data_IF_182231051006
#
_entry.id   IF_182231051006
#
_cell.length_a   1.000
_cell.length_b   1.000
_cell.length_c   1.000
_cell.angle_alpha   90.00
_cell.angle_beta   90.00
_cell.angle_gamma   90.00
#
_symmetry.space_group_name_H-M   'P 1'
#
loop_
_entity.id
_entity.type
_entity.pdbx_description
1 polymer ?
#
# COMPACT_ATOMS: atom_id res chain seq x y z
N UNK A 1 15.60 0.68 20.39
CA UNK A 1 14.21 -0.16 20.06
C UNK A 1 14.46 -1.02 20.63
N UNK A 2 13.39 -1.97 20.84
CA UNK A 2 12.44 -3.39 22.15
C UNK A 2 13.48 -2.69 23.42
N UNK A 3 13.68 -1.87 23.71
CA UNK A 3 14.28 -1.45 25.30
C UNK A 3 15.52 -1.74 25.27
N UNK A 4 16.22 -2.13 24.59
CA UNK A 4 17.37 -2.08 23.74
C UNK A 4 18.46 -0.17 23.77
N UNK A 5 19.89 -0.31 24.22
CA UNK A 5 20.68 0.99 23.90
C UNK A 5 20.31 1.38 22.68
N UNK A 6 20.46 2.60 22.38
CA UNK A 6 20.07 3.28 21.16
C UNK A 6 21.67 2.76 20.04
N UNK A 7 21.21 2.63 19.12
CA UNK A 7 22.12 1.29 18.03
C UNK A 7 21.64 2.09 16.94
N UNK A 8 22.81 1.85 15.40
CA UNK A 8 22.64 2.97 14.72
C UNK A 8 22.47 1.47 13.53
N UNK A 9 23.04 0.04 14.38
CA UNK A 9 22.79 -1.08 13.29
C UNK A 9 21.38 -2.33 14.35
N UNK A 10 21.24 -3.42 13.89
CA UNK A 10 20.73 -3.75 14.62
C UNK A 10 20.60 -5.75 14.36
N UNK A 11 21.24 -6.46 14.45
CA UNK A 11 21.40 -7.43 13.96
C UNK A 11 19.61 -8.35 14.11
N UNK A 12 19.79 -9.10 12.61
CA UNK A 12 18.37 -10.00 13.31
C UNK A 12 18.26 -11.50 12.57
N UNK A 13 17.58 -12.32 12.68
CA UNK A 13 17.36 -13.49 12.67
C UNK A 13 15.82 -13.36 11.80
N UNK A 14 15.66 -14.10 10.90
CA UNK A 14 14.55 -14.27 10.56
C UNK A 14 14.44 -16.16 10.53
N UNK A 15 13.84 -16.79 10.95
CA UNK A 15 13.61 -18.19 10.65
C UNK A 15 12.52 -18.11 9.37
N UNK A 16 12.65 -19.13 8.23
CA UNK A 16 11.91 -19.48 7.43
C UNK A 16 10.15 -19.13 7.71
N UNK A 17 9.68 -18.28 6.94
CA UNK A 17 8.44 -18.62 7.03
C UNK A 17 8.15 -17.74 8.30
N UNK A 18 8.93 -17.28 9.13
CA UNK A 18 9.24 -16.66 10.53
C UNK A 18 8.40 -15.49 10.11
N UNK A 19 8.56 -14.01 11.38
CA UNK A 19 8.80 -13.00 11.36
C UNK A 19 9.21 -12.05 12.53
N UNK A 20 9.49 -11.31 12.41
CA UNK A 20 10.65 -10.30 13.43
C UNK A 20 9.76 -9.03 13.84
N UNK A 21 9.79 -7.96 14.83
CA UNK A 21 9.03 -7.12 14.91
C UNK A 21 10.44 -5.87 15.29
N UNK A 22 10.52 -4.75 15.34
CA UNK A 22 11.23 -3.86 16.11
C UNK A 22 10.65 -2.31 16.39
N UNK A 23 10.38 -2.15 17.57
CA UNK A 23 9.43 -1.14 18.11
C UNK A 23 10.41 -0.19 18.54
N UNK A 24 10.37 1.27 17.97
CA UNK A 24 10.70 2.22 19.61
C UNK A 24 10.16 2.87 20.32
N UNK A 25 10.44 3.02 21.36
CA UNK A 25 9.21 3.71 22.46
C UNK A 25 8.99 4.79 22.56
N UNK A 26 8.90 5.80 21.03
CA UNK A 26 8.20 7.03 20.74
C UNK A 26 8.72 8.07 22.32
N UNK A 27 9.95 8.17 22.58
CA UNK A 27 10.40 9.14 24.14
C UNK A 27 11.50 9.89 23.50
N UNK A 28 11.35 11.02 23.31
CA UNK A 28 12.26 12.19 23.06
C UNK A 28 12.33 12.85 22.16
N UNK A 29 12.94 13.86 21.29
CA UNK A 29 13.12 14.64 20.10
C UNK A 29 12.93 13.75 19.01
N UNK A 30 12.49 14.09 18.00
CA UNK A 30 11.78 13.64 16.48
C UNK A 30 12.89 13.48 15.92
N UNK A 31 13.33 12.26 15.40
CA UNK A 31 14.26 11.93 15.00
C UNK A 31 13.96 11.02 12.78
N UNK A 32 14.07 12.00 12.43
CA UNK A 32 13.42 11.27 10.82
C UNK A 32 15.03 10.62 9.86
N UNK A 33 14.58 10.00 9.32
CA UNK A 33 15.60 9.29 8.58
C UNK A 33 15.14 7.87 7.63
N UNK A 34 16.22 7.47 7.11
CA UNK A 34 15.83 5.93 6.16
C UNK A 34 16.27 4.48 7.16
N UNK A 35 15.50 3.71 7.17
CA UNK A 35 15.75 2.49 7.84
C UNK A 35 16.25 1.40 6.47
N UNK A 36 16.89 0.71 6.47
CA UNK A 36 17.74 -0.66 5.18
C UNK A 36 17.66 -1.86 5.80
N UNK A 37 16.87 -2.95 5.25
CA UNK A 37 16.88 -4.18 6.17
C UNK A 37 18.01 -4.94 4.87
N UNK A 38 19.01 -5.84 5.50
CA UNK A 38 19.80 -6.29 4.35
C UNK A 38 19.41 -8.00 5.04
N UNK A 39 19.63 -9.02 4.43
CA UNK A 39 19.46 -10.34 4.28
C UNK A 39 20.29 -11.29 3.61
N UNK A 40 19.98 -12.09 4.16
CA UNK A 40 21.17 -13.32 2.61
C UNK A 40 20.10 -13.97 1.50
N UNK A 41 18.41 -14.02 2.28
CA UNK A 41 17.68 -14.08 1.42
C UNK A 41 16.48 -13.06 1.08
N UNK A 42 15.83 -13.11 0.13
CA UNK A 42 14.59 -11.95 -0.26
C UNK A 42 13.85 -12.16 1.79
N UNK A 43 13.22 -10.77 1.69
CA UNK A 43 12.57 -10.05 3.19
C UNK A 43 11.62 -9.58 2.03
N UNK A 44 10.84 -9.17 2.91
CA UNK A 44 9.58 -8.15 2.88
C UNK A 44 8.84 -7.17 4.28
N UNK A 45 8.65 -6.56 4.58
CA UNK A 45 8.62 -5.79 6.27
C UNK A 45 7.49 -4.38 5.49
N UNK A 46 7.73 -4.10 6.58
CA UNK A 46 6.40 -2.71 6.64
C UNK A 46 6.79 -1.86 7.81
N UNK A 47 7.13 -0.71 7.51
CA UNK A 47 7.16 0.68 8.58
C UNK A 47 6.02 0.88 9.50
N UNK A 48 5.76 0.35 10.56
CA UNK A 48 4.02 1.29 11.10
C UNK A 48 4.88 2.56 11.83
N UNK A 49 4.07 3.38 11.19
CA UNK A 49 4.36 5.14 11.79
C UNK A 49 3.05 4.82 12.64
N UNK A 50 2.84 5.55 13.94
CA UNK A 50 1.95 6.31 14.95
C UNK A 50 2.51 7.29 15.43
N UNK A 51 1.72 8.31 15.08
CA UNK A 51 1.80 9.67 16.05
C UNK A 51 0.09 10.01 16.80
N UNK A 52 0.10 10.64 17.85
CA UNK A 52 -1.22 10.61 18.44
C UNK A 52 -2.18 11.60 18.03
N UNK A 53 -1.50 12.46 17.31
CA UNK A 53 -2.75 13.37 16.79
C UNK A 53 -2.63 12.69 15.10
N UNK A 54 -2.26 12.02 14.34
CA UNK A 54 -2.74 11.81 12.57
C UNK A 54 -3.08 10.32 12.77
N UNK A 55 -2.42 9.38 13.95
CA UNK A 55 -2.98 8.17 13.95
C UNK A 55 -1.84 7.44 13.30
N UNK A 56 -1.86 6.11 12.70
CA UNK A 56 -1.17 4.90 12.37
C UNK A 56 -0.78 5.65 10.17
N UNK A 57 -0.10 4.68 10.21
CA UNK A 57 0.17 4.93 8.64
C UNK A 57 1.86 3.21 8.68
N UNK A 58 1.15 2.84 7.25
CA UNK A 58 2.19 1.51 7.34
C UNK A 58 2.88 1.98 6.05
N UNK A 59 4.41 1.86 6.07
CA UNK A 59 4.87 2.20 5.00
C UNK A 59 5.56 1.26 4.16
N UNK A 60 5.08 0.82 3.05
CA UNK A 60 5.91 -0.09 2.74
C UNK A 60 7.37 -0.16 2.12
N UNK A 61 8.18 -1.57 1.98
CA UNK A 61 9.64 -0.87 1.29
C UNK A 61 9.50 -0.18 0.19
N UNK A 62 10.46 0.65 -0.09
CA UNK A 62 10.98 1.16 -1.31
C UNK A 62 11.48 0.59 -2.05
N UNK A 63 11.82 0.09 -2.74
CA UNK A 63 12.71 -0.92 -3.67
C UNK A 63 13.64 0.32 -4.23
N UNK A 64 14.92 0.55 -4.11
CA UNK A 64 16.36 1.56 -5.24
C UNK A 64 15.55 1.47 -6.56
N UNK A 65 15.10 2.58 -6.92
CA UNK A 65 14.55 2.87 -8.58
C UNK A 65 15.68 3.85 -9.34
N UNK A 66 16.18 4.07 -10.42
CA UNK A 66 16.60 5.12 -11.01
C UNK A 66 15.59 6.55 -11.38
N UNK A 67 14.14 6.27 -11.59
CA UNK A 67 13.08 6.99 -11.53
C UNK A 67 11.87 6.33 -11.22
N UNK A 68 10.85 6.60 -10.84
CA UNK A 68 9.52 6.90 -9.72
C UNK A 68 8.60 8.00 -10.18
N UNK A 69 7.42 7.05 -10.09
CA UNK A 69 5.89 8.53 -9.97
C UNK A 69 5.42 8.56 -8.82
N UNK A 70 5.08 9.39 -7.98
CA UNK A 70 4.81 9.53 -6.84
C UNK A 70 3.46 10.00 -6.98
N UNK A 71 2.44 9.70 -6.39
CA UNK A 71 1.24 10.85 -6.27
C UNK A 71 0.87 11.13 -5.25
N UNK A 72 0.76 12.63 -5.53
CA UNK A 72 0.46 13.58 -4.50
C UNK A 72 -0.46 14.61 -4.65
N UNK A 73 -1.89 14.91 -3.38
CA UNK A 73 -2.25 16.12 -3.58
C UNK A 73 -2.14 17.02 -1.98
N UNK A 74 -2.71 18.15 -2.26
CA UNK A 74 -2.85 19.12 -1.13
C UNK A 74 -4.18 20.20 -1.89
N UNK A 75 -4.52 20.14 -0.34
CA UNK A 75 -5.59 21.43 -0.12
C UNK A 75 -5.48 21.75 1.19
N UNK A 76 -4.72 23.16 0.93
CA UNK A 76 -4.16 24.04 1.83
C UNK A 76 -5.46 24.75 3.04
N UNK A 77 -6.92 24.86 1.92
CA UNK A 77 -8.20 25.08 2.83
C UNK A 77 -8.51 24.13 4.10
N UNK A 78 -8.15 22.88 3.74
CA UNK A 78 -8.62 21.78 4.20
C UNK A 78 -7.59 21.30 5.66
N UNK A 79 -6.22 21.57 5.41
CA UNK A 79 -4.97 21.38 5.75
C UNK A 79 -4.85 19.83 5.48
N UNK A 80 -4.67 19.71 4.27
CA UNK A 80 -4.24 18.31 3.47
C UNK A 80 -3.22 18.69 3.05
N UNK A 81 -2.11 17.69 2.85
CA UNK A 81 -0.91 17.85 2.56
C UNK A 81 -0.10 16.51 2.15
N UNK A 82 0.40 16.61 1.42
CA UNK A 82 1.63 15.50 0.97
C UNK A 82 2.75 15.67 0.90
N UNK A 83 3.39 14.72 2.00
CA UNK A 83 4.78 14.76 2.12
C UNK A 83 5.96 13.49 1.16
N UNK A 84 6.95 14.01 0.67
CA UNK A 84 7.60 13.06 -0.06
C UNK A 84 8.69 13.02 0.99
N UNK A 85 9.14 11.56 0.86
CA UNK A 85 10.45 10.90 1.65
C UNK A 85 11.34 10.21 0.62
N UNK A 86 12.70 10.79 0.33
CA UNK A 86 13.80 10.08 -0.45
C UNK A 86 14.52 9.69 0.35
N UNK A 87 15.24 8.79 0.14
CA UNK A 87 16.90 8.10 0.67
C UNK A 87 17.67 7.92 -0.66
N UNK A 88 18.55 8.08 -0.35
CA UNK A 88 19.84 7.35 -1.02
C UNK A 88 20.36 6.12 -0.49
N UNK A 89 20.38 4.74 -1.03
CA UNK A 89 21.05 3.62 -0.50
C UNK A 89 21.88 3.74 -0.54
N UNK A 90 22.93 4.76 -1.73
CA UNK A 90 23.98 4.35 -2.36
C UNK A 90 25.18 4.87 -1.80
N UNK A 91 26.31 4.29 -1.87
CA UNK A 91 27.69 5.21 -0.74
C UNK A 91 28.12 6.16 -1.32
N UNK A 92 27.44 6.64 -2.03
CA UNK A 92 28.13 8.08 -3.14
C UNK A 92 26.73 8.92 -3.28
N UNK A 93 26.65 10.42 -3.40
CA UNK A 93 25.82 11.03 -3.19
C UNK A 93 25.07 10.88 -4.81
N UNK A 94 23.64 11.50 -4.71
CA UNK A 94 22.56 10.90 -5.83
C UNK A 94 22.18 12.50 -5.75
N UNK A 95 22.02 13.02 -7.48
CA UNK A 95 21.14 13.58 -7.87
C UNK A 95 20.02 13.69 -8.71
N UNK A 96 18.78 14.25 -8.10
CA UNK A 96 17.92 14.32 -8.62
C UNK A 96 16.88 15.17 -9.03
N UNK A 97 16.28 15.04 -10.50
CA UNK A 97 15.48 16.03 -11.09
C UNK A 97 13.92 15.25 -10.79
N UNK A 98 13.47 16.51 -10.16
CA UNK A 98 11.98 16.46 -9.95
C UNK A 98 11.07 17.37 -10.90
N UNK A 99 10.10 16.26 -10.70
CA UNK A 99 8.56 17.09 -12.17
C UNK A 99 7.60 17.02 -11.47
N UNK A 100 6.66 18.08 -11.16
CA UNK A 100 5.38 17.76 -10.56
C UNK A 100 3.96 18.00 -11.44
N UNK A 101 3.55 16.93 -11.58
CA UNK A 101 2.84 16.84 -12.59
C UNK A 101 0.98 16.74 -12.67
N UNK A 102 0.63 17.52 -13.40
CA UNK A 102 -0.64 17.10 -13.19
C UNK A 102 -1.65 16.21 -13.44
N UNK A 103 -3.07 15.83 -13.05
CA UNK A 103 -3.77 14.61 -13.45
C UNK A 103 -3.37 14.07 -15.01
N UNK A 104 -3.34 15.15 -15.75
CA UNK A 104 -3.37 15.01 -17.57
C UNK A 104 -2.00 14.89 -18.14
N UNK A 105 -0.88 14.38 -16.90
CA UNK A 105 0.17 14.55 -16.94
C UNK A 105 1.79 15.53 -17.41
N UNK A 106 0.87 16.64 -17.49
CA UNK A 106 1.81 17.77 -17.95
C UNK A 106 2.14 18.44 -16.47
N UNK A 107 3.70 18.91 -17.21
CA UNK A 107 4.41 19.56 -15.87
C UNK A 107 3.60 20.93 -16.15
N UNK A 108 3.50 21.16 -14.33
CA UNK A 108 2.64 22.20 -13.98
C UNK A 108 4.10 23.68 -14.35
N UNK A 109 3.01 25.26 -14.30
CA UNK A 109 4.28 26.37 -14.13
C UNK A 109 4.99 26.43 -12.78
N UNK A 110 6.10 26.51 -12.83
CA UNK A 110 6.88 26.22 -11.33
C UNK A 110 7.30 24.73 -11.13
N UNK A 111 6.69 23.34 -11.49
CA UNK A 111 6.81 22.07 -11.24
C UNK A 111 7.73 21.65 -11.20
N UNK A 112 9.26 22.14 -11.51
CA UNK A 112 10.37 21.86 -11.65
C UNK A 112 11.47 22.01 -10.99
N UNK A 113 11.95 20.45 -10.10
CA UNK A 113 13.19 21.00 -9.43
C UNK A 113 14.44 20.39 -9.17
N UNK A 114 15.27 20.25 -8.25
CA UNK A 114 16.39 19.59 -8.23
C UNK A 114 16.57 19.50 -6.63
N UNK A 115 17.30 17.87 -6.52
CA UNK A 115 17.76 17.70 -5.21
C UNK A 115 18.98 17.07 -4.86
N UNK A 116 19.74 17.34 -4.34
CA UNK A 116 21.37 16.35 -4.02
C UNK A 116 21.28 15.85 -3.08
N UNK A 117 21.13 14.18 -2.63
CA UNK A 117 21.02 13.46 -1.71
C UNK A 117 22.33 12.76 -1.35
N UNK A 118 23.01 13.23 0.11
CA UNK A 118 24.14 12.72 0.53
C UNK A 118 24.56 11.16 0.10
N UNK A 119 25.56 10.61 -0.41
CA UNK A 119 25.39 9.10 0.64
C UNK A 119 24.98 8.49 1.67
N UNK A 120 23.98 7.35 1.59
CA UNK A 120 23.08 7.09 2.54
C UNK A 120 22.02 8.06 3.29
N UNK A 121 22.01 9.49 2.42
CA UNK A 121 21.12 10.12 3.07
C UNK A 121 20.13 10.18 2.77
N UNK A 122 18.85 11.03 3.55
CA UNK A 122 17.35 10.88 2.88
C UNK A 122 16.97 12.74 3.40
N UNK A 123 15.66 12.51 3.37
CA UNK A 123 15.21 13.84 2.78
C UNK A 123 13.85 13.59 3.07
N UNK A 124 13.14 14.22 3.58
CA UNK A 124 11.19 14.47 3.98
C UNK A 124 11.12 15.69 3.67
N UNK A 125 10.21 16.30 2.38
CA UNK A 125 9.55 17.64 2.53
C UNK A 125 8.09 17.58 2.12
N UNK A 126 7.50 18.45 2.39
CA UNK A 126 6.31 18.59 1.86
C UNK A 126 6.30 18.56 0.12
N UNK A 127 5.35 18.59 -0.31
CA UNK A 127 5.07 18.94 -1.86
C UNK A 127 5.95 20.33 -2.34
N UNK A 128 4.86 21.15 -1.44
CA UNK A 128 4.94 22.56 -1.23
C UNK A 128 6.50 23.42 -0.96
N UNK A 129 6.93 22.80 -0.45
CA UNK A 129 8.36 23.06 -0.16
C UNK A 129 9.76 22.18 -1.29
N UNK A 130 9.16 21.68 -2.36
CA UNK A 130 10.16 21.08 -2.99
C UNK A 130 9.73 21.97 -4.39
N UNK A 131 8.75 22.37 -4.37
CA UNK A 131 7.78 23.45 -5.50
C UNK A 131 7.61 24.16 -5.46
N UNK A 132 8.41 25.12 -4.24
CA UNK A 132 8.21 26.82 -3.71
C UNK A 132 7.62 27.85 -5.01
N UNK A 133 7.86 26.98 -6.38
CA UNK A 133 7.18 28.35 -7.35
C UNK A 133 5.97 27.72 -8.30
N UNK A 134 5.42 26.51 -7.52
CA UNK A 134 3.79 26.16 -8.33
C UNK A 134 3.04 26.38 -7.24
N UNK A 135 1.86 26.82 -7.76
CA UNK A 135 0.36 27.13 -7.32
C UNK A 135 -0.15 25.76 -6.97
N UNK A 136 0.40 24.94 -5.72
CA UNK A 136 -0.18 24.12 -4.83
C UNK A 136 -1.24 23.99 -3.83
N UNK A 137 -1.74 25.27 -3.79
CA UNK A 137 -3.12 25.40 -3.03
C UNK A 137 -4.18 24.38 -2.88
N UNK A 138 -4.33 24.13 -4.21
CA UNK A 138 -5.16 22.87 -4.56
C UNK A 138 -4.84 22.42 -5.35
N UNK A 139 -4.45 21.11 -4.97
CA UNK A 139 -3.28 20.33 -5.96
C UNK A 139 -3.83 18.62 -6.00
N UNK A 140 -3.21 18.49 -6.93
CA UNK A 140 -3.94 16.59 -7.24
C UNK A 140 -3.35 16.25 -8.51
N UNK A 141 -2.22 15.63 -8.60
CA UNK A 141 -0.98 14.86 -9.84
C UNK A 141 0.01 14.00 -9.25
N UNK A 142 1.22 14.09 -9.66
CA UNK A 142 2.11 13.09 -9.15
C UNK A 142 3.49 13.51 -9.12
N UNK A 143 4.50 13.46 -8.81
CA UNK A 143 5.80 14.03 -9.01
C UNK A 143 6.84 12.88 -9.54
N UNK A 144 7.27 13.37 -10.37
CA UNK A 144 8.41 12.65 -11.11
C UNK A 144 9.51 12.35 -10.66
N UNK A 145 10.48 11.36 -9.56
CA UNK A 145 11.79 11.59 -9.21
C UNK A 145 12.58 10.74 -10.13
N UNK A 146 13.59 11.15 -10.48
CA UNK A 146 14.55 10.79 -11.66
C UNK A 146 16.30 11.29 -10.76
N UNK A 147 16.51 10.13 -10.87
CA UNK A 147 18.29 9.99 -10.83
C UNK A 147 18.96 10.52 -12.13
N UNK A 148 19.77 11.21 -11.75
CA UNK A 148 20.38 12.25 -13.03
C UNK A 148 21.66 11.19 -13.99
N UNK A 149 22.10 10.11 -12.87
CA UNK A 149 22.96 8.97 -13.49
C UNK A 149 22.12 8.09 -13.56
N UNK A 150 22.42 7.36 -14.68
CA UNK A 150 22.21 5.72 -15.30
C UNK A 150 22.12 4.85 -14.08
N UNK A 151 23.75 4.73 -13.37
CA UNK A 151 23.42 3.89 -11.86
C UNK A 151 23.08 4.87 -10.68
N UNK A 152 22.46 5.85 -10.55
CA UNK A 152 21.76 6.62 -9.96
C UNK A 152 20.32 5.64 -9.08
N UNK A 153 20.03 5.75 -8.00
CA UNK A 153 19.18 4.99 -7.38
C UNK A 153 18.59 5.67 -6.07
N UNK A 154 17.27 5.85 -6.02
CA UNK A 154 16.57 6.41 -4.86
C UNK A 154 15.33 5.68 -4.23
N UNK A 155 15.24 5.81 -3.38
CA UNK A 155 13.76 4.54 -2.24
C UNK A 155 12.93 5.84 -2.21
N UNK A 156 11.55 6.07 -2.91
CA UNK A 156 10.57 6.90 -2.54
C UNK A 156 9.85 6.75 -1.44
N UNK A 157 8.92 7.04 -0.56
CA UNK A 157 7.76 6.91 0.43
C UNK A 157 7.01 8.07 -0.06
N UNK A 158 5.76 8.06 -0.69
CA UNK A 158 4.63 9.14 -0.19
C UNK A 158 3.61 9.14 1.16
N UNK A 159 3.76 10.45 1.56
CA UNK A 159 2.77 10.50 2.55
C UNK A 159 1.58 11.08 2.17
N UNK A 160 0.34 10.95 2.64
CA UNK A 160 -1.01 12.06 3.32
C UNK A 160 -1.11 12.57 4.73
N UNK A 161 -1.22 13.55 4.75
CA UNK A 161 -1.19 13.86 5.93
C UNK A 161 -2.31 15.09 5.92
N UNK A 162 -3.45 14.53 6.92
CA UNK A 162 -4.62 15.80 6.71
C UNK A 162 -4.42 16.32 8.35
N UNK A 163 -5.58 17.01 8.26
CA UNK A 163 -5.98 18.18 9.87
C UNK A 163 -6.71 17.16 11.05
N UNK A 164 -7.42 15.95 10.68
CA UNK A 164 -7.71 15.32 11.20
C UNK A 164 -7.23 13.79 11.69
N UNK A 165 -7.46 12.82 13.03
CA UNK A 165 -6.90 12.08 13.55
C UNK A 165 -7.61 10.80 12.57
N UNK A 166 -6.48 10.14 11.59
CA UNK A 166 -6.89 8.87 10.74
C UNK A 166 -6.47 9.30 9.57
N UNK A 167 -6.81 10.86 9.64
CA UNK A 167 -5.94 11.39 7.92
C UNK A 167 -4.55 10.94 7.34
N UNK A 168 -3.83 9.90 7.87
CA UNK A 168 -2.18 9.53 7.66
C UNK A 168 -2.13 8.64 7.06
N UNK A 169 -1.85 8.17 5.86
CA UNK A 169 -1.70 7.31 4.88
C UNK A 169 -0.48 7.16 4.03
N UNK A 170 0.20 5.96 3.28
CA UNK A 170 1.22 6.26 2.16
C UNK A 170 0.16 6.63 1.17
N UNK A 171 0.72 7.84 -0.01
CA UNK A 171 0.43 7.51 -1.31
C UNK A 171 1.39 6.82 -2.59
N UNK A 172 0.93 6.45 -3.52
CA UNK A 172 1.08 5.21 -4.21
C UNK A 172 2.32 5.72 -4.30
N UNK A 173 3.33 4.82 -4.96
CA UNK A 173 4.65 5.18 -5.79
C UNK A 173 4.64 4.12 -6.71
N UNK A 174 4.70 4.52 -8.01
CA UNK A 174 5.47 3.19 -9.10
C UNK A 174 6.39 3.80 -9.66
N UNK A 175 6.84 2.74 -10.55
CA UNK A 175 8.22 2.90 -10.86
C UNK A 175 8.10 3.64 -12.25
N UNK A 176 8.89 4.27 -12.54
CA UNK A 176 8.83 4.75 -13.63
C UNK A 176 10.10 3.58 -14.37
N UNK A 177 11.51 3.34 -14.09
CA UNK A 177 12.62 2.96 -14.56
C UNK A 177 13.09 1.82 -13.77
N UNK A 178 12.76 0.74 -13.89
CA UNK A 178 12.60 0.50 -15.43
C UNK A 178 10.89 0.33 -14.99
N UNK A 179 9.90 0.55 -16.08
CA UNK A 179 8.44 0.51 -15.77
C UNK A 179 8.04 -0.94 -15.81
N UNK A 180 6.68 -0.37 -15.09
CA UNK A 180 6.04 -2.07 -14.53
C UNK A 180 6.00 -2.57 -16.00
N UNK A 181 5.34 -4.20 -15.89
CA UNK A 181 5.17 -4.91 -17.12
C UNK A 181 3.76 -5.52 -16.97
N UNK A 182 2.79 -5.48 -15.58
CA UNK A 182 1.53 -5.68 -15.60
C UNK A 182 0.74 -5.02 -16.02
N UNK A 183 -0.27 -5.64 -16.75
CA UNK A 183 -1.71 -4.82 -17.68
C UNK A 183 -2.36 -4.97 -16.85
N UNK A 184 -3.12 -6.35 -15.98
CA UNK A 184 -3.83 -6.22 -15.51
C UNK A 184 -3.30 -5.93 -13.71
N UNK A 185 -3.93 -5.65 -12.58
CA UNK A 185 -4.22 -4.77 -10.85
C UNK A 185 -5.15 -5.66 -10.91
N UNK A 186 -4.79 -6.48 -9.55
CA UNK A 186 -5.96 -6.87 -8.75
C UNK A 186 -6.00 -6.45 -7.73
N UNK A 187 -7.08 -5.77 -7.11
CA UNK A 187 -7.40 -5.68 -5.20
C UNK A 187 -7.92 -6.43 -4.89
N UNK A 188 -7.61 -7.25 -3.98
CA UNK A 188 -8.43 -8.20 -3.34
C UNK A 188 -9.36 -8.18 -2.29
N UNK A 189 -9.35 -6.42 -2.16
CA UNK A 189 -10.79 -6.07 -1.48
C UNK A 189 -10.41 -4.81 -1.62
N UNK A 190 -12.03 -4.09 -1.71
CA UNK A 190 -12.68 -3.34 -2.04
C UNK A 190 -13.85 -2.62 -1.16
N UNK A 191 -14.73 -1.42 -0.18
CA UNK A 191 -15.39 -1.18 -0.07
C UNK A 191 -16.10 -0.15 -0.36
N UNK A 192 -17.46 0.00 -0.02
CA UNK A 192 -18.19 1.27 0.11
C UNK A 192 -19.41 0.86 0.84
N UNK A 193 -19.98 2.33 1.60
CA UNK A 193 -21.09 1.95 1.99
C UNK A 193 -20.53 1.73 3.89
N UNK A 194 -21.55 1.96 4.78
CA UNK A 194 -21.73 1.16 6.01
C UNK A 194 -20.65 2.10 6.72
N UNK A 195 -20.39 3.21 6.07
CA UNK A 195 -18.79 4.48 6.64
C UNK A 195 -17.40 3.94 6.18
N UNK A 196 -17.60 2.93 4.70
CA UNK A 196 -16.85 2.65 4.34
C UNK A 196 -16.55 3.19 3.12
N UNK A 197 -15.31 4.08 2.26
CA UNK A 197 -15.00 4.53 0.92
C UNK A 197 -13.85 4.14 0.76
N UNK A 198 -13.58 3.95 -0.61
CA UNK A 198 -12.04 3.44 -1.17
C UNK A 198 -12.09 4.45 -2.41
N UNK A 199 -10.77 5.26 -2.55
CA UNK A 199 -10.17 5.35 -3.47
C UNK A 199 -9.26 5.07 -4.10
N UNK A 200 -9.17 4.44 -5.70
CA UNK A 200 -8.56 3.85 -6.62
C UNK A 200 -7.97 4.78 -7.40
N UNK A 201 -6.42 5.00 -6.81
CA UNK A 201 -5.01 5.71 -7.62
C UNK A 201 -4.41 5.27 -8.70
N UNK A 202 -4.45 5.54 -10.08
CA UNK A 202 -3.83 4.90 -11.17
C UNK A 202 -3.03 5.75 -11.57
N UNK A 203 -1.48 5.18 -11.60
CA UNK A 203 -0.49 6.09 -12.48
C UNK A 203 0.11 5.50 -13.97
N UNK A 204 0.08 6.61 -15.00
CA UNK A 204 0.89 5.50 -16.45
C UNK A 204 2.13 6.23 -16.29
N UNK A 205 3.29 5.04 -15.70
CA UNK A 205 4.82 5.51 -15.98
C UNK A 205 5.46 5.70 -17.22
N UNK A 206 4.64 5.55 -18.42
CA UNK A 206 5.15 5.29 -19.70
C UNK A 206 5.30 7.05 -20.37
N UNK A 207 5.70 6.68 -21.58
CA UNK A 207 5.72 8.27 -22.32
C UNK A 207 4.63 8.13 -23.40
N UNK A 208 3.50 6.96 -23.41
CA UNK A 208 2.68 6.44 -24.16
C UNK A 208 1.27 7.03 -23.11
N UNK A 209 0.34 6.80 -24.05
CA UNK A 209 -0.97 7.05 -23.52
C UNK A 209 -1.20 5.13 -23.12
N UNK A 210 -2.58 5.09 -22.46
CA UNK A 210 -3.07 3.81 -21.89
C UNK A 210 -4.65 3.63 -21.89
N UNK A 211 -5.22 2.95 -21.88
CA UNK A 211 -6.90 2.47 -22.16
C UNK A 211 -6.59 1.31 -20.96
N UNK A 212 -7.70 1.51 -20.52
CA UNK A 212 -8.44 0.22 -19.50
C UNK A 212 -9.62 0.27 -18.63
N UNK A 213 -9.99 -1.35 -18.52
CA UNK A 213 -11.39 -1.35 -18.12
C UNK A 213 -11.01 -1.56 -16.10
N UNK A 214 -11.72 -0.99 -15.35
CA UNK A 214 -12.07 -1.27 -14.49
C UNK A 214 -13.41 -1.88 -14.06
N UNK A 215 -13.37 -3.15 -13.08
CA UNK A 215 -14.17 -4.03 -12.97
C UNK A 215 -14.49 -4.46 -11.19
N UNK A 216 -15.82 -4.36 -10.90
CA UNK A 216 -15.82 -4.75 -9.54
C UNK A 216 -16.87 -5.78 -9.40
N UNK A 217 -16.11 -7.09 -8.42
CA UNK A 217 -16.97 -8.27 -8.35
C UNK A 217 -17.27 -8.18 -7.08
N UNK A 218 -18.28 -9.04 -6.60
CA UNK A 218 -18.68 -9.69 -5.45
C UNK A 218 -17.99 -10.84 -4.56
N UNK A 219 -18.15 -11.37 -3.60
CA UNK A 219 -17.58 -12.75 -2.74
C UNK A 219 -17.86 -13.97 -3.86
N UNK A 220 -18.91 -14.37 -4.33
CA UNK A 220 -19.04 -14.91 -5.77
C UNK A 220 -18.37 -15.04 -7.30
N UNK A 221 -17.67 -14.05 -7.52
CA UNK A 221 -17.55 -13.59 -8.37
C UNK A 221 -18.10 -12.97 -9.52
N UNK A 222 -19.23 -12.36 -8.96
CA UNK A 222 -19.99 -11.92 -9.80
C UNK A 222 -19.95 -10.55 -10.09
N UNK A 223 -20.26 -9.70 -11.43
CA UNK A 223 -20.18 -7.92 -11.38
C UNK A 223 -21.40 -7.59 -10.22
N UNK A 224 -20.43 -6.51 -9.36
CA UNK A 224 -20.72 -5.59 -8.32
C UNK A 224 -21.18 -4.25 -8.81
N UNK A 225 -22.44 -4.01 -8.52
CA UNK A 225 -22.94 -2.36 -9.10
C UNK A 225 -22.20 -1.55 -7.55
N UNK A 226 -21.46 -0.63 -7.93
CA UNK A 226 -20.98 0.18 -6.88
C UNK A 226 -21.77 1.19 -7.14
N UNK A 227 -22.47 1.76 -6.26
CA UNK A 227 -22.69 3.64 -5.47
C UNK A 227 -21.50 4.66 -5.61
N UNK A 228 -21.08 5.00 -6.86
CA UNK A 228 -19.89 5.84 -6.72
C UNK A 228 -20.28 7.36 -7.56
N UNK A 229 -19.48 8.34 -7.23
CA UNK A 229 -19.79 9.64 -7.46
C UNK A 229 -19.27 9.73 -9.45
N UNK A 230 -20.47 10.23 -10.05
CA UNK A 230 -20.12 10.44 -11.60
C UNK A 230 -19.84 9.50 -12.44
N UNK A 231 -18.81 8.60 -12.18
CA UNK A 231 -18.46 7.45 -13.62
C UNK A 231 -18.83 6.00 -13.44
N UNK A 232 -19.44 5.48 -12.25
CA UNK A 232 -19.37 3.96 -11.92
C UNK A 232 -21.16 3.82 -12.22
N UNK A 233 -22.05 4.33 -13.05
CA UNK A 233 -23.25 3.19 -13.87
C UNK A 233 -23.00 3.33 -15.12
N UNK A 234 -22.26 1.37 -15.81
CA UNK A 234 -22.57 0.15 -14.59
C UNK A 234 -21.64 -0.22 -14.43
N UNK A 235 -21.54 -1.83 -13.53
CA UNK A 235 -19.99 -2.07 -13.15
C UNK A 235 -18.69 -2.28 -13.70
N UNK A 236 -18.92 -1.71 -14.62
CA UNK A 236 -17.30 -1.12 -14.89
C UNK A 236 -17.26 0.09 -15.42
N UNK A 237 -16.24 1.01 -15.38
CA UNK A 237 -15.91 2.32 -16.34
C UNK A 237 -14.51 2.06 -16.79
N UNK A 238 -14.90 2.48 -18.43
CA UNK A 238 -13.79 3.03 -19.11
C UNK A 238 -12.85 4.31 -18.71
N UNK A 239 -11.66 3.89 -18.46
CA UNK A 239 -10.45 4.59 -17.91
C UNK A 239 -9.28 4.77 -19.03
N UNK A 240 -9.28 6.46 -19.56
CA UNK A 240 -7.95 6.68 -20.15
C UNK A 240 -6.89 6.91 -19.52
N UNK A 241 -5.82 7.09 -19.75
CA UNK A 241 -4.78 7.23 -18.64
C UNK A 241 -3.63 7.92 -20.15
N UNK A 242 -3.76 9.46 -19.61
CA UNK A 242 -2.58 10.17 -20.48
C UNK A 242 -0.83 9.36 -20.67
N UNK A 243 -0.20 9.88 -21.35
CA UNK A 243 1.37 10.06 -21.34
C UNK A 243 1.58 10.08 -19.92
N UNK A 244 2.48 9.92 -18.75
CA UNK A 244 2.39 10.00 -17.71
C UNK A 244 1.51 11.32 -16.72
N UNK A 245 0.29 10.98 -16.91
CA UNK A 245 -1.03 10.85 -16.17
C UNK A 245 -1.37 10.04 -14.99
N UNK A 246 -2.42 10.69 -14.34
CA UNK A 246 -2.59 9.60 -13.27
C UNK A 246 -4.19 9.54 -13.30
N UNK A 247 -4.88 8.72 -13.00
CA UNK A 247 -6.66 8.42 -12.28
C UNK A 247 -6.47 8.57 -11.31
N UNK A 248 -7.83 8.98 -10.69
CA UNK A 248 -8.24 9.37 -9.47
C UNK A 248 -9.88 8.27 -9.39
N UNK A 249 -10.58 7.12 -9.19
CA UNK A 249 -11.46 7.31 -9.11
C UNK A 249 -11.82 6.86 -7.33
N UNK A 250 -13.15 7.57 -6.73
CA UNK A 250 -13.32 7.67 -5.84
C UNK A 250 -15.20 6.93 -5.18
N UNK A 251 -14.87 6.31 -4.24
CA UNK A 251 -16.52 6.01 -3.87
C UNK A 251 -16.98 6.98 -2.86
N UNK A 252 -18.50 7.55 -2.73
CA UNK A 252 -19.22 8.25 -2.01
C UNK A 252 -19.00 7.75 -0.54
N UNK A 253 -18.73 6.66 -0.43
CA UNK A 253 -18.87 5.84 1.13
C UNK A 253 -20.61 5.97 1.71
N UNK A 254 -21.59 5.87 1.21
CA UNK A 254 -22.78 6.25 1.13
C UNK A 254 -23.56 4.96 0.88
N UNK A 255 -24.82 4.73 1.65
CA UNK A 255 -25.36 3.67 1.40
C UNK A 255 -24.95 2.04 2.03
N UNK A 256 -25.59 0.90 1.76
CA UNK A 256 -24.94 0.08 2.48
C UNK A 256 -24.11 -0.83 2.34
N UNK A 257 -23.43 -1.22 2.81
CA UNK A 257 -21.92 -1.78 2.80
C UNK A 257 -22.69 -2.77 1.66
N UNK A 258 -21.35 -2.47 0.78
CA UNK A 258 -20.45 -3.53 -0.39
C UNK A 258 -19.31 -3.68 -0.57
N UNK A 259 -18.75 -4.65 -0.45
CA UNK A 259 -17.00 -5.27 -0.40
C UNK A 259 -17.14 -6.38 -1.74
N UNK A 260 -15.61 -6.48 -1.80
CA UNK A 260 -15.14 -7.59 -2.88
C UNK A 260 -14.19 -7.18 -3.49
N UNK A 261 -13.95 -7.41 -4.51
CA UNK A 261 -12.46 -6.93 -5.67
C UNK A 261 -12.46 -6.34 -6.62
N UNK A 262 -11.92 -5.08 -6.92
CA UNK A 262 -11.39 -4.57 -7.70
C UNK A 262 -10.54 -5.08 -9.04
N UNK A 263 -11.03 -5.04 -10.00
CA UNK A 263 -9.67 -5.35 -11.41
C UNK A 263 -9.37 -4.45 -12.84
N UNK A 264 -8.52 -3.72 -12.47
CA UNK A 264 -8.22 -3.49 -13.40
C UNK A 264 -7.58 -4.02 -14.72
N UNK A 265 -7.62 -3.99 -16.44
CA UNK A 265 -7.10 -4.47 -17.46
C UNK A 265 -6.49 -3.68 -17.86
N UNK A 266 -5.46 -3.06 -18.77
CA UNK A 266 -5.37 -1.91 -19.02
C UNK A 266 -4.49 -2.51 -20.17
N UNK A 267 -4.01 -1.55 -21.42
CA UNK A 267 -3.47 -1.70 -22.75
C UNK A 267 -2.38 -1.78 -22.37
N UNK A 268 -1.61 -1.06 -21.12
CA UNK A 268 -0.34 -1.00 -21.52
C UNK A 268 -0.08 -0.96 -20.11
N UNK A 269 1.26 -0.57 -19.40
CA UNK A 269 1.73 -1.00 -18.05
C UNK A 269 0.82 -0.27 -17.18
N UNK A 270 0.08 -0.27 -16.38
CA UNK A 270 -0.19 1.17 -15.42
C UNK A 270 0.37 0.61 -13.64
N UNK A 271 0.54 1.63 -13.13
CA UNK A 271 0.55 1.18 -11.28
C UNK A 271 -0.41 1.14 -10.83
N UNK A 272 -1.06 0.89 -9.62
CA UNK A 272 -2.12 1.55 -8.78
C UNK A 272 -2.02 0.96 -7.59
N UNK A 273 -2.61 1.56 -7.16
CA UNK A 273 -3.25 1.73 -5.29
C UNK A 273 -4.65 1.43 -4.65
N UNK A 274 -5.09 1.47 -4.33
CA UNK A 274 -6.26 1.57 -3.63
C UNK A 274 -6.16 1.76 -2.08
N UNK A 275 -6.94 3.00 -1.40
CA UNK A 275 -7.22 3.31 -0.66
C UNK A 275 -8.40 3.43 0.28
N UNK A 276 -8.41 2.58 1.37
CA UNK A 276 -9.54 2.61 2.52
C UNK A 276 -9.73 3.83 3.38
N UNK A 277 -10.56 4.32 3.76
CA UNK A 277 -11.33 5.41 3.82
C UNK A 277 -12.23 4.81 5.44
N UNK A 278 -12.55 5.05 6.59
CA UNK A 278 -13.08 5.27 7.60
C UNK A 278 -13.24 6.19 8.65
N UNK A 279 -14.14 7.26 8.66
CA UNK A 279 -13.81 8.15 9.80
C UNK A 279 -13.47 7.59 11.16
N UNK A 280 -14.20 6.53 11.56
CA UNK A 280 -13.98 6.25 12.69
C UNK A 280 -12.68 4.98 13.41
N UNK A 281 -11.82 4.83 12.12
CA UNK A 281 -10.98 3.90 12.27
C UNK A 281 -9.52 4.61 11.81
N UNK A 282 -9.83 5.34 10.66
CA UNK A 282 -8.52 6.35 9.48
C UNK A 282 -8.26 6.09 8.62
N UNK A 283 -7.16 5.56 7.43
CA UNK A 283 -7.00 5.17 6.35
C UNK A 283 -5.61 4.41 6.53
N UNK A 284 -6.20 3.18 5.20
CA UNK A 284 -5.28 2.48 4.70
C UNK A 284 -4.71 2.47 2.82
N UNK A 285 -3.59 2.39 3.05
CA UNK A 285 -3.39 2.07 1.10
C UNK A 285 -2.81 0.73 1.23
N UNK A 286 -3.45 -0.11 0.03
CA UNK A 286 -2.91 -1.42 -0.56
C UNK A 286 -2.64 -1.35 -1.79
N UNK A 287 -1.22 -1.85 -2.32
CA UNK A 287 -1.07 -2.18 -3.78
C UNK A 287 -2.09 -3.20 -4.63
N UNK A 288 -1.85 -2.49 -5.55
CA UNK A 288 -2.67 -3.74 -7.01
C UNK A 288 -1.42 -4.63 -7.02
N UNK A 289 -2.07 -6.05 -6.86
CA UNK A 289 -1.08 -6.98 -6.74
C UNK A 289 -1.93 -7.80 -8.36
N UNK A 290 -0.55 -8.67 -8.67
CA UNK A 290 -0.62 -9.67 -10.09
C UNK A 290 -0.81 -11.16 -9.18
N UNK A 291 -1.54 -11.68 -10.04
CA UNK A 291 -2.03 -13.28 -9.14
C UNK A 291 -0.58 -14.03 -9.34
N UNK A 292 -0.51 -14.78 -7.71
CA UNK A 292 0.48 -15.74 -7.06
C UNK A 292 0.32 -16.96 -7.15
N UNK A 293 1.11 -18.37 -6.82
CA UNK A 293 0.51 -18.79 -6.35
C UNK A 293 0.26 -19.22 -4.90
N UNK A 294 1.07 -18.40 -3.90
CA UNK A 294 1.23 -18.36 -2.72
C UNK A 294 1.69 -17.18 -2.30
N UNK A 295 1.25 -16.90 -0.62
CA UNK A 295 1.91 -15.55 -0.07
C UNK A 295 2.13 -15.51 1.08
N UNK A 296 2.51 -15.20 1.95
CA UNK A 296 2.73 -14.68 3.00
C UNK A 296 2.52 -13.20 3.29
N UNK A 297 1.62 -13.36 4.79
CA UNK A 297 1.35 -12.17 5.99
C UNK A 297 2.08 -11.84 7.13
N UNK A 298 1.93 -10.85 7.47
CA UNK A 298 2.49 -10.90 9.21
C UNK A 298 0.93 -11.20 9.88
N UNK A 299 0.94 -11.50 10.70
CA UNK A 299 -0.64 -11.21 11.70
C UNK A 299 -0.26 -10.74 12.96
N UNK A 300 -0.76 -9.84 13.34
CA UNK A 300 -0.99 -9.99 15.03
C UNK A 300 -2.48 -9.40 15.50
N UNK A 301 -2.08 -10.04 16.46
CA UNK A 301 -3.67 -9.76 17.79
C UNK A 301 -3.43 -9.39 18.81
N UNK A 302 -4.18 -8.43 19.13
CA UNK A 302 -4.36 -8.42 20.64
C UNK A 302 -6.13 -7.75 21.28
N UNK A 303 -6.35 -9.41 22.03
CA UNK A 303 -7.47 -8.86 22.92
C UNK A 303 -7.43 -7.42 23.82
N UNK A 304 -6.73 -6.77 24.31
CA UNK A 304 -6.26 -5.99 25.40
C UNK A 304 -6.38 -4.48 24.48
N UNK A 305 -5.41 -4.27 23.36
CA UNK A 305 -5.53 -3.33 22.69
C UNK A 305 -6.85 -3.43 21.53
N UNK A 306 -7.95 -4.54 21.27
CA UNK A 306 -8.76 -4.91 20.52
C UNK A 306 -8.37 -4.38 18.82
N UNK A 307 -6.78 -5.04 18.49
CA UNK A 307 -6.63 -4.88 17.67
C UNK A 307 -6.55 -6.48 17.05
N UNK A 308 -7.11 -6.76 15.63
CA UNK A 308 -6.69 -8.18 14.71
C UNK A 308 -6.73 -7.68 13.18
N UNK A 309 -5.67 -8.74 12.82
CA UNK A 309 -5.43 -8.84 11.45
C UNK A 309 -6.50 -9.43 10.54
N UNK A 310 -7.02 -8.51 9.71
CA UNK A 310 -7.97 -8.90 8.49
C UNK A 310 -7.20 -9.21 7.03
N UNK A 311 -7.69 -10.14 6.87
CA UNK A 311 -7.50 -10.50 5.78
C UNK A 311 -7.90 -11.00 4.49
N UNK A 312 -8.24 -10.66 3.15
CA UNK A 312 -8.84 -10.67 1.50
C UNK A 312 -7.86 -11.54 1.26
N UNK A 313 -8.61 -12.09 0.58
CA UNK A 313 -7.83 -12.94 -0.71
C UNK A 313 -9.27 -13.66 -1.55
N UNK A 314 -8.91 -12.89 -2.83
CA UNK A 314 -9.55 -13.19 -4.18
C UNK A 314 -8.70 -14.45 -5.35
N UNK A 315 -9.29 -15.38 -5.71
CA UNK A 315 -9.06 -15.88 -7.04
C UNK A 315 -9.05 -15.01 -8.22
N UNK A 316 -7.90 -15.17 -9.28
CA UNK A 316 -8.03 -14.71 -10.37
C UNK A 316 -8.24 -15.28 -11.41
N UNK A 317 -9.93 -15.16 -11.66
CA UNK A 317 -10.00 -16.00 -13.21
C UNK A 317 -10.48 -17.79 -12.89
N UNK A 318 -9.54 -18.83 -12.05
CA UNK A 318 -10.10 -19.33 -11.91
C UNK A 318 -10.44 -20.25 -10.52
N UNK A 319 -11.33 -21.30 -10.56
CA UNK A 319 -11.56 -21.72 -8.94
C UNK A 319 -10.13 -22.34 -8.49
N UNK A 320 -10.60 -22.04 -7.04
CA UNK A 320 -9.28 -22.30 -6.51
C UNK A 320 -9.35 -22.45 -5.38
N UNK A 321 -8.64 -24.19 -4.68
CA UNK A 321 -8.56 -24.44 -3.48
C UNK A 321 -7.26 -23.53 -2.40
N UNK A 322 -7.49 -23.31 -1.29
CA UNK A 322 -6.92 -22.98 -0.65
C UNK A 322 -6.45 -23.59 0.25
N UNK A 323 -5.31 -23.69 0.83
CA UNK A 323 -4.63 -23.95 2.09
C UNK A 323 -3.66 -23.05 2.70
N UNK A 324 -4.42 -22.51 4.06
CA UNK A 324 -3.94 -21.55 4.87
C UNK A 324 -2.98 -22.33 6.14
N UNK A 325 -2.28 -21.89 6.48
CA UNK A 325 -1.13 -22.21 7.70
C UNK A 325 -0.99 -21.17 8.36
N UNK A 326 -1.61 -21.26 10.08
CA UNK A 326 -0.77 -19.84 10.61
C UNK A 326 0.15 -20.53 11.28
N UNK A 327 1.38 -19.77 11.49
CA UNK A 327 2.48 -19.89 12.19
C UNK A 327 2.77 -18.85 13.02
N UNK A 328 3.75 -19.41 14.08
CA UNK A 328 4.16 -18.55 14.92
C UNK A 328 5.41 -17.67 14.64
N UNK A 329 6.38 -16.48 15.58
CA UNK A 329 7.21 -15.64 14.79
C UNK A 329 8.71 -16.64 14.89
N UNK A 330 8.32 -17.74 14.90
CA UNK A 330 9.47 -18.70 14.92
C UNK A 330 9.37 -19.57 13.35
N UNK A 331 8.24 -19.13 12.77
CA UNK A 331 7.79 -20.01 11.51
C UNK A 331 7.27 -21.12 11.68
N UNK A 332 6.87 -21.76 12.97
CA UNK A 332 6.76 -23.08 12.94
C UNK A 332 4.74 -23.33 12.94
N UNK A 333 4.48 -24.04 12.50
CA UNK A 333 2.87 -24.25 12.66
C UNK A 333 2.45 -24.20 13.25
N UNK A 334 1.07 -23.76 13.96
CA UNK A 334 0.93 -23.66 14.83
C UNK A 334 -0.23 -24.67 15.19
N UNK A 335 -0.72 -25.46 16.40
CA UNK A 335 -1.42 -26.68 16.83
C UNK A 335 -2.81 -26.01 16.43
N UNK A 336 -3.91 -26.96 15.48
CA UNK A 336 -5.26 -26.19 14.81
C UNK A 336 -5.36 -25.17 13.91
N UNK A 337 -3.89 -24.35 13.53
CA UNK A 337 -3.63 -22.99 12.81
C UNK A 337 -3.44 -23.69 11.01
N UNK A 338 -4.16 -25.12 10.62
CA UNK A 338 -4.30 -25.41 9.14
C UNK A 338 -5.59 -24.91 8.62
N UNK A 339 -6.17 -24.52 7.69
CA UNK A 339 -7.42 -24.74 7.31
C UNK A 339 -7.57 -24.61 5.45
N UNK A 340 -8.69 -25.27 5.42
CA UNK A 340 -8.71 -25.55 3.54
C UNK A 340 -10.20 -24.95 3.41
N UNK A 341 -9.85 -24.36 2.17
CA UNK A 341 -11.41 -23.75 1.49
C UNK A 341 -11.29 -23.80 0.11
N UNK A 342 -12.66 -23.48 -0.17
CA UNK A 342 -12.67 -23.17 -2.15
C UNK A 342 -13.29 -21.93 -2.12
N UNK A 343 -12.55 -20.97 -2.79
CA UNK A 343 -13.02 -19.90 -3.90
C UNK A 343 -13.43 -20.26 -5.30
N UNK A 344 -14.55 -19.52 -5.63
CA UNK A 344 -15.19 -19.99 -6.53
C UNK A 344 -13.74 -19.16 -7.77
N UNK A 345 -14.32 -19.12 -9.02
CA UNK A 345 -13.57 -17.98 -10.25
C UNK A 345 -14.42 -16.90 -9.95
N UNK A 346 -13.10 -16.24 -9.60
CA UNK A 346 -12.85 -14.67 -9.39
C UNK A 346 -13.31 -14.72 -7.66
N UNK A 347 -13.80 -15.38 -6.88
CA UNK A 347 -14.24 -15.54 -5.87
C UNK A 347 -13.42 -14.88 -4.77
N UNK A 348 -14.13 -13.97 -3.89
CA UNK A 348 -13.87 -13.34 -2.98
C UNK A 348 -14.12 -14.10 -1.49
N UNK A 349 -13.08 -13.91 -0.49
CA UNK A 349 -13.03 -13.88 0.89
C UNK A 349 -12.55 -12.74 1.67
N UNK A 350 -13.23 -12.38 2.88
CA UNK A 350 -12.88 -11.35 3.48
C UNK A 350 -12.71 -11.80 5.08
N UNK A 351 -11.83 -11.91 5.75
CA UNK A 351 -11.51 -12.21 7.73
C UNK A 351 -11.19 -11.94 8.11
N UNK A 352 -11.51 -11.71 9.53
CA UNK A 352 -10.21 -11.73 10.51
C UNK A 352 -9.65 -13.04 10.97
N UNK A 353 -8.18 -13.19 11.29
CA UNK A 353 -7.68 -13.82 11.23
C UNK A 353 -8.16 -15.34 12.24
N UNK A 354 -9.36 -15.24 13.70
CA UNK A 354 -9.84 -15.22 14.64
C UNK A 354 -10.66 -16.22 14.15
N UNK A 355 -11.71 -15.45 13.03
CA UNK A 355 -12.78 -16.18 12.12
C UNK A 355 -12.02 -17.27 11.65
N UNK A 356 -11.19 -17.55 10.76
CA UNK A 356 -10.82 -18.36 10.11
C UNK A 356 -10.07 -19.62 10.95
N UNK A 357 -9.34 -19.18 12.41
CA UNK A 357 -8.91 -20.02 12.82
C UNK A 357 -9.72 -20.26 14.44
N UNK A 358 -10.69 -20.24 14.44
CA UNK A 358 -11.64 -20.34 16.04
C UNK A 358 -10.86 -21.10 17.09
N UNK A 359 -10.45 -22.56 16.59
CA UNK A 359 -10.23 -23.25 17.55
C UNK A 359 -8.84 -23.03 18.35
N UNK A 360 -7.62 -21.67 17.77
CA UNK A 360 -6.47 -21.58 18.35
C UNK A 360 -7.23 -20.06 19.53
N UNK A 361 -6.22 -20.55 19.93
CA UNK A 361 -6.43 -18.87 21.08
C UNK A 361 -5.79 -17.99 20.78
N UNK A 362 -5.81 -16.95 19.82
CA UNK A 362 -5.03 -15.76 19.39
C UNK A 362 -5.16 -14.54 19.90
N UNK A 363 -5.70 -14.81 21.52
CA UNK A 363 -5.96 -13.22 22.02
C UNK A 363 -4.94 -12.47 22.56
N UNK A 364 -3.69 -12.92 22.35
CA UNK A 364 -2.49 -12.43 22.42
C UNK A 364 -1.39 -13.30 21.27
N UNK A 365 -0.87 -12.63 20.35
CA UNK A 365 -0.42 -13.41 18.95
C UNK A 365 0.13 -12.47 17.64
N UNK A 366 1.09 -13.05 17.75
CA UNK A 366 1.69 -12.84 16.41
C UNK A 366 2.50 -13.86 16.09
N UNK A 367 3.06 -13.48 14.26
CA UNK A 367 3.37 -14.53 13.36
C UNK A 367 2.94 -14.69 12.29
N UNK A 368 2.25 -15.57 11.50
CA UNK A 368 2.41 -15.06 9.82
C UNK A 368 0.83 -16.48 9.77
N UNK A 369 0.89 -16.02 8.12
CA UNK A 369 -0.47 -16.40 7.96
C UNK A 369 0.37 -16.79 6.36
N UNK A 370 0.53 -18.05 5.87
CA UNK A 370 0.80 -18.59 4.51
C UNK A 370 -0.53 -18.89 4.04
N UNK A 371 -0.80 -18.59 2.80
CA UNK A 371 -1.89 -18.96 1.98
C UNK A 371 -1.34 -19.54 0.61
N UNK A 372 -1.76 -20.57 0.35
CA UNK A 372 -1.36 -21.52 -0.94
C UNK A 372 -2.64 -22.07 -1.51
N UNK A 373 -2.70 -21.59 -3.19
CA UNK A 373 -3.82 -22.41 -4.03
C UNK A 373 -3.62 -23.22 -4.80
N UNK A 374 -4.33 -24.24 -5.06
CA UNK A 374 -4.21 -25.35 -5.77
C UNK A 374 -5.28 -25.25 -6.93
N UNK A 375 -4.81 -24.80 -8.16
CA UNK A 375 -5.33 -24.60 -9.83
C UNK A 375 -5.47 -23.52 -9.84
N UNK A 376 -4.71 -22.23 -9.96
CA UNK A 376 -5.09 -21.33 -10.28
C UNK A 376 -4.19 -20.24 -9.30
N UNK A 377 -4.30 -18.91 -9.63
CA UNK A 377 -3.86 -17.90 -9.00
C UNK A 377 -4.68 -17.24 -8.34
N UNK A 378 -4.00 -16.70 -6.45
CA UNK A 378 -4.43 -15.60 -5.72
C UNK A 378 -4.42 -14.58 -5.53
N UNK A 379 -4.54 -13.57 -5.70
CA UNK A 379 -4.22 -12.40 -4.64
C UNK A 379 -4.75 -12.25 -3.25
N UNK A 380 -3.91 -11.16 -2.25
CA UNK A 380 -4.26 -10.92 -0.84
C UNK A 380 -4.33 -9.45 -0.65
N UNK A 381 -5.10 -8.85 0.11
CA UNK A 381 -5.04 -8.10 0.92
C UNK A 381 -4.73 -8.28 2.71
N UNK A 382 -3.85 -7.33 3.27
CA UNK A 382 -4.10 -8.00 4.77
C UNK A 382 -3.67 -6.29 5.15
N UNK A 383 -5.21 -6.27 6.21
CA UNK A 383 -5.42 -5.02 7.36
C UNK A 383 -4.83 -5.06 8.86
N UNK A 384 -4.48 -4.30 9.25
CA UNK A 384 -4.34 -4.47 10.60
C UNK A 384 -5.44 -3.18 10.77
N UNK A 385 -6.89 -4.22 12.21
CA UNK A 385 -7.45 -3.25 12.22
C UNK A 385 -7.86 -3.02 13.74
N UNK A 386 -8.12 -1.73 14.43
CA UNK A 386 -8.42 -1.67 15.85
C UNK A 386 -9.51 -1.21 15.95
N UNK A 387 -9.97 -0.34 17.21
CA UNK A 387 -11.57 -0.25 17.31
C UNK A 387 -11.12 1.81 17.46
N UNK A 388 -10.19 2.18 17.12
CA UNK A 388 -10.07 3.70 17.79
C UNK A 388 -9.76 4.30 16.45
N UNK A 389 -10.14 5.58 16.53
CA UNK A 389 -9.68 6.17 14.89
C UNK A 389 -8.12 6.56 14.97
N UNK A 390 -7.71 6.29 13.89
CA UNK A 390 -6.07 6.33 13.78
C UNK A 390 -5.62 4.56 13.67
N UNK A 391 -6.66 3.53 13.83
CA UNK A 391 -6.14 2.22 14.34
C UNK A 391 -6.41 1.43 12.78
N UNK A 392 -5.98 1.92 11.76
CA UNK A 392 -6.02 1.57 10.48
C UNK A 392 -4.55 1.08 10.02
N UNK A 393 -4.55 0.48 8.90
CA UNK A 393 -3.07 0.37 8.39
C UNK A 393 -3.05 -0.75 7.80
N UNK A 394 -2.24 -0.70 6.47
CA UNK A 394 -1.62 -1.78 5.71
C UNK A 394 -0.55 -3.00 6.18
N UNK A 395 -0.79 -4.16 5.86
CA UNK A 395 0.57 -4.88 6.14
C UNK A 395 1.03 -5.49 4.34
N UNK A 396 1.71 -5.97 4.63
CA UNK A 396 2.75 -6.37 3.52
C UNK A 396 2.00 -7.91 2.79
N UNK A 397 1.70 -8.24 1.42
CA UNK A 397 1.08 -9.23 1.18
C UNK A 397 2.61 -9.42 0.25
N UNK A 398 3.64 -11.19 0.51
CA UNK A 398 4.72 -11.18 -0.17
C UNK A 398 4.25 -12.40 -0.84
N UNK A 399 4.98 -12.57 -2.01
CA UNK A 399 4.82 -13.83 -2.52
C UNK A 399 5.53 -14.98 -2.02
N UNK A 400 4.82 -16.27 -1.92
CA UNK A 400 5.60 -17.12 -1.12
C UNK A 400 6.48 -17.86 -2.79
N UNK A 401 7.99 -18.05 -2.82
CA UNK A 401 8.66 -18.33 -4.02
C UNK A 401 9.43 -20.15 -3.72
#
# INVERSE_FOLDING_TARGET
MNGQTPASRIPFTIRPLGSSTFTTNGSGDLVAGSAQASAGIPISGVIKYFHPSFGTAGVPEGAPRRAVMAFVSRDSGEGLDSGIALSNPQAAPVELALSLLGLDGREVSGGSSSLSIPANGHVAKFVHELFPGADTAKFQGSVIVTAASTDGLVSVAALRLGSYLGQFTTLPVVAVDPAPTATDLYFAQFANGGGWSSSLYFANPLGEASTGTLSFLDDGGNPLIVPADRWLTPASAAITFLPRGSAVLSTDGEGALVAGTAILRASSAVGGVLTFARPDLGMATVSGSVPMAAFIIPVARSADLKTSTGVAIASAGTAVKLALTLRNESGEPVPGGNVTLDLPSNGHLARYVEELFPQVDLRAFRGTLTVAAQGGGIVGTALQLGEKQGDLTALPVTELR
#
